data_IF_162454155965
#
_entry.id   IF_162454155965
#
_cell.length_a   1.000
_cell.length_b   1.000
_cell.length_c   1.000
_cell.angle_alpha   90.00
_cell.angle_beta   90.00
_cell.angle_gamma   90.00
#
_symmetry.space_group_name_H-M   'P 1'
#
loop_
_entity.id
_entity.type
_entity.pdbx_description
1 polymer ?
#
# COMPACT_ATOMS: atom_id res chain seq x y z
N UNK A 1 12.12 -16.87 40.75
CA UNK A 1 12.38 -17.78 39.00
C UNK A 1 10.87 -18.27 38.60
N UNK A 2 10.28 -16.87 38.18
CA UNK A 2 9.06 -17.54 37.23
C UNK A 2 9.29 -17.45 35.59
N UNK A 3 9.51 -18.14 35.13
CA UNK A 3 9.75 -18.03 33.47
C UNK A 3 7.89 -18.19 32.95
N UNK A 4 8.27 -16.56 33.01
CA UNK A 4 6.33 -16.29 31.64
C UNK A 4 7.27 -16.77 30.32
N UNK A 5 6.25 -17.47 30.15
CA UNK A 5 5.89 -18.11 28.39
C UNK A 5 5.43 -17.61 27.60
N UNK A 6 6.10 -16.27 26.46
CA UNK A 6 5.57 -16.12 25.54
C UNK A 6 3.91 -16.60 24.74
N UNK A 7 3.16 -16.12 24.83
CA UNK A 7 1.88 -16.40 24.03
C UNK A 7 2.49 -17.03 22.67
N UNK A 8 2.42 -17.99 21.82
CA UNK A 8 2.80 -18.75 20.73
C UNK A 8 1.69 -17.56 19.98
N UNK A 9 1.81 -17.25 19.12
CA UNK A 9 0.71 -16.28 18.20
C UNK A 9 0.17 -17.62 16.95
N UNK A 10 -0.30 -18.38 17.33
CA UNK A 10 -1.36 -19.23 16.12
C UNK A 10 -1.19 -18.32 14.92
N UNK A 11 -0.09 -18.92 14.00
CA UNK A 11 -0.43 -18.79 12.44
C UNK A 11 -1.27 -18.86 11.88
N UNK A 12 -2.13 -18.20 11.94
CA UNK A 12 -3.36 -18.03 11.10
C UNK A 12 -3.51 -18.78 9.77
N UNK A 13 -3.73 -20.01 9.24
CA UNK A 13 -3.04 -20.27 7.98
C UNK A 13 -4.26 -19.38 7.00
N UNK A 14 -4.23 -18.32 6.30
CA UNK A 14 -4.65 -17.60 5.38
C UNK A 14 -5.26 -18.33 3.99
N UNK A 15 -6.59 -18.14 3.78
CA UNK A 15 -7.02 -19.09 2.71
C UNK A 15 -6.25 -18.57 1.36
N UNK A 16 -6.86 -19.06 0.42
CA UNK A 16 -6.65 -18.57 -1.19
C UNK A 16 -7.32 -17.68 -1.16
N UNK A 17 -8.33 -17.48 -1.17
CA UNK A 17 -9.38 -15.96 -1.07
C UNK A 17 -9.01 -14.65 -0.56
N UNK A 18 -8.48 -15.05 0.73
CA UNK A 18 -7.99 -13.27 0.97
C UNK A 18 -6.24 -12.99 0.80
N UNK A 19 -5.46 -14.29 0.38
CA UNK A 19 -4.52 -14.28 -0.64
C UNK A 19 -4.74 -13.73 -2.11
N UNK A 20 -5.58 -13.66 -2.50
CA UNK A 20 -5.83 -13.16 -4.12
C UNK A 20 -6.60 -11.83 -3.52
N UNK A 21 -7.47 -11.51 -2.65
CA UNK A 21 -8.27 -10.11 -2.16
C UNK A 21 -6.72 -9.16 -1.91
N UNK A 22 -5.87 -9.48 -1.14
CA UNK A 22 -4.64 -9.06 -0.90
C UNK A 22 -3.88 -8.09 -2.25
N UNK A 23 -3.91 -9.37 -3.48
CA UNK A 23 -2.83 -8.96 -4.19
C UNK A 23 -3.64 -8.42 -5.17
N UNK A 24 -4.90 -8.57 -5.56
CA UNK A 24 -5.96 -7.80 -6.16
C UNK A 24 -6.01 -6.49 -5.36
N UNK A 25 -5.81 -5.99 -4.47
CA UNK A 25 -5.98 -4.78 -4.01
C UNK A 25 -4.42 -3.58 -4.17
N UNK A 26 -3.44 -4.41 -4.36
CA UNK A 26 -2.22 -3.97 -4.82
C UNK A 26 -2.48 -3.44 -6.32
N UNK A 27 -3.14 -4.60 -6.76
CA UNK A 27 -3.08 -3.94 -8.52
C UNK A 27 -3.94 -3.24 -8.71
N UNK A 28 -5.28 -2.78 -7.85
CA UNK A 28 -5.85 -1.92 -8.36
C UNK A 28 -5.61 -0.28 -7.48
N UNK A 29 -4.42 -0.08 -6.32
CA UNK A 29 -4.34 0.79 -6.25
C UNK A 29 -3.33 1.21 -7.57
N UNK A 30 -2.25 0.03 -8.13
CA UNK A 30 -1.83 0.28 -8.66
C UNK A 30 -2.03 0.82 -10.24
N UNK A 31 -3.27 0.24 -10.67
CA UNK A 31 -3.93 0.96 -11.60
C UNK A 31 -4.33 2.46 -11.76
N UNK A 32 -4.55 2.66 -10.22
CA UNK A 32 -4.89 4.25 -10.31
C UNK A 32 -4.03 5.16 -10.28
N UNK A 33 -2.81 4.88 -9.16
CA UNK A 33 -1.65 5.67 -8.91
C UNK A 33 -0.33 5.40 -10.07
N UNK A 34 -0.56 4.55 -10.74
CA UNK A 34 0.58 4.35 -11.41
C UNK A 34 1.53 3.31 -10.64
N UNK A 35 1.89 2.21 -11.48
CA UNK A 35 2.50 0.75 -10.93
C UNK A 35 3.92 1.00 -10.18
N UNK A 36 4.41 2.04 -11.29
CA UNK A 36 5.88 2.36 -10.80
C UNK A 36 5.90 3.30 -9.77
N UNK A 37 4.83 4.47 -9.89
CA UNK A 37 4.46 5.59 -9.11
C UNK A 37 4.73 4.75 -7.51
N UNK A 38 3.98 3.90 -7.27
CA UNK A 38 3.45 3.18 -6.05
C UNK A 38 4.87 2.26 -5.94
N UNK A 39 5.56 1.62 -6.69
CA UNK A 39 6.67 0.89 -6.44
C UNK A 39 7.54 1.78 -5.43
N UNK A 40 7.23 2.69 -6.19
CA UNK A 40 8.73 3.85 -5.44
C UNK A 40 8.53 4.48 -4.59
N UNK A 41 6.98 4.76 -4.01
CA UNK A 41 6.64 5.12 -2.57
C UNK A 41 6.71 4.16 -1.67
N UNK A 42 6.40 2.82 -2.13
CA UNK A 42 6.91 1.86 -1.44
C UNK A 42 8.38 1.50 -1.25
N UNK A 43 9.23 2.06 -1.51
CA UNK A 43 10.58 2.21 -1.71
C UNK A 43 11.30 0.72 -2.08
N UNK A 44 10.16 0.31 -3.13
CA UNK A 44 10.59 -1.26 -3.69
C UNK A 44 10.98 -0.91 -5.21
N UNK A 45 12.04 -1.86 -5.52
CA UNK A 45 12.44 -1.67 -7.41
C UNK A 45 10.85 -2.35 -8.01
N UNK A 46 10.57 -1.48 -8.97
CA UNK A 46 9.43 -2.15 -9.84
C UNK A 46 9.56 -3.69 -10.29
N UNK A 47 10.19 -3.66 -10.46
CA UNK A 47 10.61 -5.09 -11.41
C UNK A 47 10.42 -6.18 -9.79
N UNK A 48 10.94 -6.12 -8.83
CA UNK A 48 10.22 -6.97 -7.62
C UNK A 48 8.83 -6.71 -7.28
N UNK A 49 8.59 -5.66 -6.85
CA UNK A 49 7.09 -5.02 -6.51
C UNK A 49 6.28 -6.06 -7.69
N UNK A 50 6.44 -6.29 -9.09
CA UNK A 50 5.57 -6.81 -10.08
C UNK A 50 5.58 -8.17 -10.05
N UNK A 51 6.75 -8.67 -9.41
CA UNK A 51 7.31 -10.11 -9.15
C UNK A 51 6.14 -10.39 -8.02
N UNK A 52 6.05 -9.77 -6.91
CA UNK A 52 4.85 -9.80 -5.63
C UNK A 52 3.69 -9.74 -6.01
N UNK A 53 3.35 -9.13 -6.84
CA UNK A 53 2.07 -8.72 -7.43
C UNK A 53 2.00 -9.50 -8.70
N UNK A 54 1.78 -10.89 -8.49
CA UNK A 54 1.64 -12.08 -9.99
C UNK A 54 0.62 -13.33 -8.60
N UNK A 55 -0.59 -13.24 -9.66
CA UNK A 55 -1.33 -13.89 -8.66
C UNK A 55 -0.55 -15.46 -7.88
N UNK A 56 0.29 -15.86 -9.10
CA UNK A 56 0.47 -17.30 -8.74
C UNK A 56 1.58 -17.52 -7.88
N UNK A 57 2.59 -16.30 -6.82
CA UNK A 57 3.10 -15.87 -5.71
C UNK A 57 2.47 -15.11 -4.59
N UNK A 58 2.75 -15.79 -3.53
CA UNK A 58 1.95 -15.55 -2.30
C UNK A 58 3.17 -14.10 -2.07
N UNK A 59 2.35 -12.46 -1.74
CA UNK A 59 2.56 -11.80 -1.37
C UNK A 59 3.19 -11.60 0.30
N UNK A 60 4.51 -11.26 0.49
CA UNK A 60 5.11 -11.10 1.80
C UNK A 60 4.18 -9.48 2.40
N UNK A 61 3.46 -10.12 3.76
CA UNK A 61 3.12 -8.71 4.41
C UNK A 61 3.76 -7.32 4.15
N UNK A 62 5.01 -7.88 4.21
CA UNK A 62 5.82 -6.60 4.71
C UNK A 62 5.87 -5.87 2.91
N UNK A 63 5.77 -6.48 1.93
CA UNK A 63 5.46 -5.76 0.65
C UNK A 63 4.01 -5.36 1.03
N UNK A 64 2.83 -5.63 1.22
CA UNK A 64 1.62 -5.15 1.21
C UNK A 64 1.68 -3.82 2.25
N UNK A 65 1.72 -4.05 3.50
CA UNK A 65 2.63 -3.29 4.32
C UNK A 65 3.34 -2.16 3.44
N UNK A 66 4.04 -2.11 2.46
CA UNK A 66 4.86 -0.99 2.07
C UNK A 66 4.00 -0.46 1.19
N UNK A 67 3.22 -1.19 0.40
CA UNK A 67 2.27 -0.85 -0.92
C UNK A 67 1.13 0.44 -0.14
N UNK A 68 0.73 -0.27 1.10
CA UNK A 68 -0.13 0.72 1.66
C UNK A 68 0.29 2.41 2.00
N UNK A 69 1.63 2.02 3.34
CA UNK A 69 2.24 2.71 3.67
C UNK A 69 3.00 3.91 1.42
N UNK A 70 2.96 3.14 0.60
CA UNK A 70 3.41 4.89 -0.25
C UNK A 70 2.18 4.58 -0.82
N UNK A 71 0.45 4.05 -0.65
CA UNK A 71 -0.42 4.97 -1.26
C UNK A 71 -0.83 6.07 -0.44
N UNK A 72 -0.79 5.88 0.98
CA UNK A 72 -1.19 6.84 1.72
C UNK A 72 0.22 8.22 1.30
N UNK A 73 0.81 8.09 1.49
CA UNK A 73 2.14 8.99 0.93
C UNK A 73 1.51 9.89 -0.74
N UNK A 74 1.14 9.13 -1.70
CA UNK A 74 0.74 9.41 -3.16
C UNK A 74 -0.56 10.01 -2.29
N UNK A 75 -1.57 9.78 -1.76
CA UNK A 75 -2.81 10.29 -1.57
C UNK A 75 -2.26 11.97 -0.83
N UNK A 76 -1.48 12.01 0.28
CA UNK A 76 -0.89 13.07 0.68
C UNK A 76 -0.37 14.13 -0.42
N UNK A 77 0.45 13.95 -0.85
CA UNK A 77 0.87 14.74 -2.22
C UNK A 77 0.02 15.00 -3.06
N UNK A 78 -0.80 14.38 -3.67
CA UNK A 78 -2.14 14.71 -4.25
C UNK A 78 -3.31 15.57 -3.61
N UNK A 79 -3.26 15.55 -2.28
CA UNK A 79 -4.28 15.94 -1.34
C UNK A 79 -3.48 17.82 -1.59
N UNK A 80 -2.23 17.57 -1.32
CA UNK A 80 -1.55 18.80 -1.01
C UNK A 80 -1.22 19.61 -2.94
N UNK A 81 -1.37 19.06 -3.52
CA UNK A 81 -1.79 19.69 -4.79
C UNK A 81 -2.95 19.76 -5.20
N UNK A 82 -4.04 19.29 -5.17
CA UNK A 82 -5.37 19.61 -5.24
C UNK A 82 -6.08 20.87 -4.38
N UNK A 83 -4.83 21.51 -3.17
CA UNK A 83 -5.07 22.48 -2.36
C UNK A 83 -4.62 23.26 -3.07
N UNK A 84 -3.31 23.23 -3.32
CA UNK A 84 -2.33 24.31 -4.04
C UNK A 84 -3.23 24.96 -5.37
N UNK A 85 -4.12 23.54 -5.99
CA UNK A 85 -4.87 24.39 -7.52
C UNK A 85 -5.80 25.37 -7.13
N UNK A 86 -6.62 24.86 -5.81
CA UNK A 86 -7.88 25.58 -5.57
C UNK A 86 -7.28 27.02 -4.83
N UNK A 87 -6.18 27.15 -4.17
CA UNK A 87 -5.86 28.37 -4.39
C UNK A 87 -5.45 29.15 -5.45
N UNK A 88 -4.72 28.93 -6.18
CA UNK A 88 -4.30 29.32 -7.66
C UNK A 88 -5.01 29.97 -8.46
N UNK A 89 -6.61 28.89 -8.05
CA UNK A 89 -7.97 29.13 -8.94
C UNK A 89 -8.40 30.28 -8.21
N UNK A 90 -8.11 30.98 -6.72
CA UNK A 90 -8.77 32.18 -5.96
C UNK A 90 -9.56 31.31 -5.07
N UNK A 91 -9.79 30.17 -5.48
CA UNK A 91 -11.06 29.23 -4.04
C UNK A 91 -10.93 29.54 -2.37
N UNK A 92 -9.95 30.33 -1.94
CA UNK A 92 -9.23 30.40 -0.70
C UNK A 92 -10.14 31.65 -0.39
N UNK A 93 -11.36 31.53 0.12
CA UNK A 93 -12.42 32.61 0.78
C UNK A 93 -13.69 32.73 0.27
N UNK A 94 -14.18 31.57 0.45
CA UNK A 94 -15.98 31.97 0.40
C UNK A 94 -16.32 31.39 1.52
N UNK A 95 -15.80 32.12 2.95
CA UNK A 95 -16.63 32.14 4.16
C UNK A 95 -17.25 33.70 4.17
#
# INVERSE_FOLDING_TARGET
MSEQAKPVAEKRHMTDAEEFDRIWAVCQAAEIVGFERLAKAAGMNPRTFRSHTNVERTMPDTTLIAAANGLDAICADLQARASKMRKLAGVDGAE
#
